data_IF_174840239750
#
_entry.id   IF_174840239750
#
_cell.length_a   1.000
_cell.length_b   1.000
_cell.length_c   1.000
_cell.angle_alpha   90.00
_cell.angle_beta   90.00
_cell.angle_gamma   90.00
#
_symmetry.space_group_name_H-M   'P 1'
#
loop_
_entity.id
_entity.type
_entity.pdbx_description
1 polymer ?
#
# COMPACT_ATOMS: atom_id res chain seq x y z
N UNK A 1 10.15 10.48 70.34
CA UNK A 1 10.94 11.13 69.25
C UNK A 1 9.93 11.51 67.99
N UNK A 2 10.11 12.67 68.02
CA UNK A 2 9.64 13.07 66.08
C UNK A 2 10.22 12.65 65.34
N UNK A 3 9.37 12.02 64.21
CA UNK A 3 9.65 12.62 62.61
C UNK A 3 11.00 12.74 61.79
N UNK A 4 10.73 11.90 60.71
CA UNK A 4 10.85 12.43 59.36
C UNK A 4 10.98 11.16 58.39
N UNK A 5 9.75 11.91 57.62
CA UNK A 5 9.35 11.35 56.18
C UNK A 5 10.34 11.64 55.35
N UNK A 6 10.65 10.90 54.22
CA UNK A 6 11.62 11.16 53.19
C UNK A 6 11.10 10.15 51.73
N UNK A 7 10.52 11.11 50.70
CA UNK A 7 9.68 10.34 49.84
C UNK A 7 10.84 10.26 48.89
N UNK A 8 11.18 8.87 48.75
CA UNK A 8 11.97 8.51 47.19
C UNK A 8 10.72 8.73 45.97
N UNK A 9 10.71 9.61 45.07
CA UNK A 9 10.27 10.20 44.56
C UNK A 9 10.45 9.02 42.55
N UNK A 10 9.23 8.78 42.16
CA UNK A 10 9.10 8.25 40.78
C UNK A 10 10.17 7.72 40.15
N UNK A 11 9.95 6.45 39.55
CA UNK A 11 10.51 5.76 37.96
C UNK A 11 9.30 5.08 37.45
N UNK A 12 8.22 6.31 36.74
CA UNK A 12 7.43 5.63 35.88
C UNK A 12 8.27 5.17 34.40
N UNK A 13 8.72 3.84 34.34
CA UNK A 13 9.52 3.67 33.19
C UNK A 13 8.05 4.07 31.26
N UNK A 14 8.49 5.20 31.20
CA UNK A 14 7.60 5.58 30.34
C UNK A 14 8.35 5.10 28.80
N UNK A 15 7.74 3.96 28.43
CA UNK A 15 7.82 3.46 27.02
C UNK A 15 7.69 4.78 26.04
N UNK A 16 9.60 5.58 26.05
CA UNK A 16 9.41 6.55 24.74
C UNK A 16 9.45 5.33 23.56
N UNK A 17 8.48 5.77 22.95
CA UNK A 17 8.27 5.15 21.65
C UNK A 17 8.86 5.51 20.75
N UNK A 18 9.67 5.07 19.67
CA UNK A 18 10.33 5.86 18.95
C UNK A 18 8.87 6.33 18.28
N UNK A 19 9.27 7.58 18.15
CA UNK A 19 8.59 8.52 17.33
C UNK A 19 9.38 9.73 17.01
N UNK A 20 10.20 9.74 16.46
CA UNK A 20 11.02 10.89 15.39
C UNK A 20 11.37 10.85 14.42
N UNK A 21 9.66 11.06 14.47
CA UNK A 21 9.31 11.76 12.80
C UNK A 21 10.01 13.11 12.91
N UNK A 22 11.35 13.29 11.94
CA UNK A 22 12.23 14.61 11.84
C UNK A 22 10.67 15.62 11.97
N UNK A 23 11.02 16.85 12.63
CA UNK A 23 10.27 17.65 12.83
C UNK A 23 10.07 18.48 11.26
N UNK A 24 8.82 18.49 10.72
CA UNK A 24 8.83 18.89 9.36
C UNK A 24 9.52 20.41 9.07
N UNK A 25 9.97 20.32 7.98
CA UNK A 25 10.47 21.14 7.47
C UNK A 25 9.78 22.49 7.48
N UNK A 26 9.97 23.45 7.66
CA UNK A 26 9.05 25.08 7.57
C UNK A 26 8.40 24.78 5.90
N UNK A 27 7.12 24.99 5.91
CA UNK A 27 6.87 25.25 4.56
C UNK A 27 7.05 26.61 3.70
N UNK A 28 7.56 26.46 2.61
CA UNK A 28 8.05 27.40 1.96
C UNK A 28 6.92 28.43 1.56
N UNK A 29 7.41 29.43 1.49
CA UNK A 29 6.57 31.04 1.70
C UNK A 29 5.65 30.58 -0.06
N UNK A 30 4.51 30.84 0.12
CA UNK A 30 3.39 30.66 -0.58
C UNK A 30 3.98 32.02 -2.23
N UNK A 31 3.81 31.53 -3.43
CA UNK A 31 4.14 32.41 -4.75
C UNK A 31 2.48 33.07 -4.47
N UNK A 32 2.21 33.74 -4.56
CA UNK A 32 1.02 35.14 -5.05
C UNK A 32 0.51 35.70 -6.27
N UNK A 33 -0.36 35.99 -6.64
CA UNK A 33 -0.46 36.78 -8.07
C UNK A 33 -1.79 38.48 -7.40
N UNK A 34 -1.36 38.84 -7.74
CA UNK A 34 -2.04 40.66 -7.57
C UNK A 34 -2.60 41.16 -9.08
N UNK A 35 -3.68 41.04 -9.49
CA UNK A 35 -4.21 41.32 -10.31
C UNK A 35 -4.95 43.05 -10.03
N UNK A 36 -4.66 43.99 -10.74
CA UNK A 36 -4.93 45.50 -10.40
C UNK A 36 -5.42 46.28 -11.35
N UNK A 37 -6.74 46.89 -12.01
CA UNK A 37 -6.99 47.77 -12.85
C UNK A 37 -6.05 48.91 -12.95
N UNK A 38 -5.18 49.00 -14.22
CA UNK A 38 -4.49 50.12 -14.54
C UNK A 38 -5.08 51.30 -15.26
N UNK A 39 -4.84 52.51 -14.37
CA UNK A 39 -5.60 53.65 -15.56
C UNK A 39 -4.99 54.05 -16.36
N UNK A 40 -5.47 54.57 -17.46
CA UNK A 40 -4.67 54.98 -18.87
C UNK A 40 -4.15 56.32 -18.11
N UNK A 41 -2.45 56.38 -18.85
CA UNK A 41 -1.62 57.13 -18.03
C UNK A 41 -0.64 56.57 -18.77
N UNK A 42 0.63 56.82 -17.28
CA UNK A 42 1.90 56.48 -18.12
C UNK A 42 2.51 55.23 -18.33
N UNK A 43 2.22 54.34 -17.92
CA UNK A 43 2.44 52.99 -17.79
C UNK A 43 1.42 52.58 -19.28
N UNK A 44 0.05 52.52 -19.35
CA UNK A 44 -0.49 51.87 -20.50
C UNK A 44 -1.69 53.35 -20.82
N UNK A 45 -1.36 53.91 -22.07
CA UNK A 45 -2.10 54.60 -22.65
C UNK A 45 -4.00 54.57 -22.72
N UNK A 46 -4.17 53.49 -22.68
CA UNK A 46 -5.26 53.14 -22.70
C UNK A 46 -6.28 52.31 -21.25
N UNK A 47 -5.34 52.36 -20.40
CA UNK A 47 -5.82 51.50 -18.89
C UNK A 47 -5.32 50.46 -19.40
N UNK A 48 -5.20 49.45 -19.02
CA UNK A 48 -5.37 47.51 -18.76
C UNK A 48 -4.98 46.56 -17.05
N UNK A 49 -4.42 46.51 -17.04
CA UNK A 49 -4.15 45.28 -15.77
C UNK A 49 -2.70 45.76 -15.67
N UNK A 50 -2.56 45.62 -14.61
CA UNK A 50 -1.03 45.33 -13.79
C UNK A 50 -1.23 44.24 -13.03
N UNK A 51 -0.08 43.22 -13.22
CA UNK A 51 -0.02 42.21 -12.50
C UNK A 51 1.27 42.19 -11.89
N UNK A 52 0.98 41.88 -10.01
CA UNK A 52 2.43 41.81 -9.40
C UNK A 52 2.46 40.56 -8.94
N UNK A 53 3.44 40.02 -9.03
CA UNK A 53 3.98 38.49 -8.52
C UNK A 53 5.02 38.98 -7.36
N UNK A 54 4.50 37.47 -6.59
CA UNK A 54 6.12 37.58 -5.25
C UNK A 54 5.78 36.89 -4.22
N UNK A 55 6.54 36.78 -3.33
CA UNK A 55 5.89 35.51 -1.84
C UNK A 55 5.55 36.38 -0.91
N UNK A 56 4.49 35.43 -0.49
CA UNK A 56 3.80 36.06 1.01
C UNK A 56 4.57 35.24 2.25
N UNK A 57 5.46 36.54 2.68
CA UNK A 57 6.75 36.10 3.50
C UNK A 57 6.25 36.14 4.44
N UNK A 58 4.86 37.40 5.22
CA UNK A 58 4.00 37.51 6.09
C UNK A 58 3.16 36.34 6.15
N UNK A 59 2.55 35.61 5.79
CA UNK A 59 1.76 34.61 5.82
C UNK A 59 0.39 34.95 6.09
N UNK A 60 0.32 35.99 5.93
CA UNK A 60 -1.17 36.73 5.23
C UNK A 60 -2.26 36.48 4.24
N UNK A 61 -1.65 35.67 3.16
CA UNK A 61 -2.35 35.12 2.12
C UNK A 61 -2.95 36.26 0.82
N UNK A 62 -1.87 37.60 1.33
CA UNK A 62 -2.12 38.33 0.68
C UNK A 62 -1.16 38.59 0.18
N UNK A 63 -1.03 39.21 -0.88
CA UNK A 63 0.51 40.12 -1.66
C UNK A 63 0.53 41.72 -1.38
N UNK A 64 1.58 41.46 -0.02
CA UNK A 64 1.38 43.09 0.13
C UNK A 64 2.37 43.64 -0.43
N UNK A 65 2.59 44.84 -0.87
CA UNK A 65 3.26 46.41 -1.43
C UNK A 65 4.64 45.53 -1.15
N UNK A 66 5.48 45.33 -0.37
CA UNK A 66 7.07 44.93 0.08
C UNK A 66 7.28 43.96 -0.28
N UNK A 67 5.77 43.31 -0.69
CA UNK A 67 6.37 41.64 -1.19
C UNK A 67 6.29 41.05 -2.38
N UNK A 68 5.94 42.33 -3.02
CA UNK A 68 6.29 41.96 -4.98
C UNK A 68 7.44 42.58 -5.70
N UNK A 69 7.58 40.67 -6.34
CA UNK A 69 9.19 40.76 -6.48
C UNK A 69 8.97 41.20 -7.94
N UNK A 70 7.93 40.75 -9.27
CA UNK A 70 7.74 41.90 -10.37
C UNK A 70 6.67 42.34 -10.34
N UNK A 71 6.50 42.37 -11.52
CA UNK A 71 5.66 43.30 -11.97
C UNK A 71 5.62 43.59 -13.45
N UNK A 72 4.45 43.37 -14.03
CA UNK A 72 4.01 43.14 -15.31
C UNK A 72 3.00 44.05 -15.81
N UNK A 73 2.53 44.64 -17.04
CA UNK A 73 1.77 45.94 -17.13
C UNK A 73 1.09 45.22 -18.32
N UNK A 74 -0.09 44.90 -18.76
CA UNK A 74 -1.02 44.36 -19.45
C UNK A 74 -1.47 45.60 -20.18
N UNK A 75 -1.20 46.18 -21.11
CA UNK A 75 -1.89 46.97 -21.54
C UNK A 75 -3.03 46.90 -22.23
N UNK A 76 -4.18 47.68 -22.63
CA UNK A 76 -5.50 47.72 -23.06
C UNK A 76 -4.86 48.27 -24.74
N UNK A 77 -5.54 47.86 -25.53
CA UNK A 77 -4.68 48.61 -27.24
C UNK A 77 -6.17 49.38 -27.39
N UNK A 78 -5.89 50.67 -28.03
CA UNK A 78 -6.45 51.81 -28.18
C UNK A 78 -7.85 51.88 -28.80
N UNK A 79 -8.62 52.45 -28.27
CA UNK A 79 -10.45 52.46 -28.84
C UNK A 79 -10.10 53.27 -29.91
N UNK A 80 -9.16 53.39 -30.56
CA UNK A 80 -9.59 54.49 -31.84
C UNK A 80 -8.82 54.21 -33.32
N UNK A 81 -9.23 52.95 -34.00
CA UNK A 81 -9.03 52.30 -34.99
C UNK A 81 -9.73 53.50 -35.89
N UNK A 82 -9.17 54.91 -36.65
CA UNK A 82 -9.31 54.68 -38.15
C UNK A 82 -8.13 54.95 -38.93
N UNK A 83 -7.26 54.08 -39.15
CA UNK A 83 -6.36 54.21 -39.94
C UNK A 83 -6.37 52.97 -41.18
N UNK A 84 -5.97 53.31 -42.38
CA UNK A 84 -6.25 52.20 -43.70
C UNK A 84 -4.78 51.35 -43.13
N UNK A 85 -5.30 50.40 -41.96
CA UNK A 85 -4.34 49.21 -42.25
C UNK A 85 -5.11 48.31 -42.51
N UNK A 86 -4.50 47.33 -43.55
CA UNK A 86 -5.28 46.36 -43.68
C UNK A 86 -4.72 45.34 -42.39
N UNK A 87 -5.61 44.70 -41.80
CA UNK A 87 -5.38 43.94 -40.49
C UNK A 87 -4.76 42.60 -41.06
N UNK A 88 -3.46 42.90 -40.47
CA UNK A 88 -2.26 42.00 -40.28
C UNK A 88 -3.68 40.89 -39.97
N UNK A 89 -3.15 39.86 -40.62
CA UNK A 89 -3.97 38.66 -40.76
C UNK A 89 -3.99 38.11 -39.36
N UNK A 90 -4.83 37.57 -38.24
CA UNK A 90 -5.01 36.79 -37.13
C UNK A 90 -4.08 35.65 -37.69
N UNK A 91 -2.44 35.38 -36.59
CA UNK A 91 -1.90 34.85 -36.97
C UNK A 91 -2.67 33.17 -36.58
N UNK A 92 -2.46 32.30 -36.97
CA UNK A 92 -2.87 30.95 -37.09
C UNK A 92 -3.10 30.25 -35.41
N UNK A 93 -3.89 29.84 -35.04
CA UNK A 93 -4.50 29.08 -33.63
C UNK A 93 -3.03 28.27 -33.44
N UNK A 94 -2.55 28.15 -32.53
CA UNK A 94 -1.24 27.08 -31.96
C UNK A 94 -1.89 26.08 -31.97
N UNK A 95 -1.38 24.98 -32.29
CA UNK A 95 -1.80 23.64 -32.02
C UNK A 95 -1.58 23.26 -30.90
N UNK A 96 -2.63 22.15 -30.38
CA UNK A 96 -2.01 21.69 -29.32
C UNK A 96 -0.77 20.98 -28.73
N UNK A 97 -0.86 21.18 -27.42
CA UNK A 97 0.09 20.08 -27.02
C UNK A 97 0.03 19.09 -26.08
N UNK A 98 0.17 18.00 -26.90
CA UNK A 98 -0.43 16.59 -26.18
C UNK A 98 1.01 15.67 -25.21
N UNK A 99 0.56 15.15 -23.86
CA UNK A 99 1.15 14.54 -23.28
C UNK A 99 0.58 12.92 -23.59
N UNK A 100 1.52 11.56 -23.66
CA UNK A 100 0.99 10.01 -23.42
C UNK A 100 1.97 9.61 -22.41
N UNK A 101 1.40 8.77 -22.01
CA UNK A 101 2.22 7.85 -21.24
C UNK A 101 2.03 6.54 -21.69
N UNK A 102 3.12 5.28 -21.83
CA UNK A 102 3.05 4.18 -22.17
C UNK A 102 3.84 3.64 -21.09
N UNK A 103 3.76 2.20 -21.22
CA UNK A 103 4.78 1.10 -20.68
C UNK A 103 5.68 0.82 -21.63
N UNK A 104 6.99 0.99 -20.48
CA UNK A 104 8.07 0.48 -20.99
C UNK A 104 8.54 -0.96 -21.17
N UNK A 105 8.82 -2.29 -21.78
CA UNK A 105 9.52 -3.11 -21.73
C UNK A 105 10.87 -2.99 -20.96
N UNK A 106 11.30 -4.14 -20.50
CA UNK A 106 12.25 -4.73 -19.94
C UNK A 106 13.22 -4.97 -21.28
N UNK A 107 14.23 -3.78 -21.63
CA UNK A 107 15.15 -4.20 -22.42
C UNK A 107 16.45 -2.94 -22.63
N UNK A 108 16.70 -1.97 -23.67
CA UNK A 108 18.00 -1.65 -23.76
C UNK A 108 17.90 0.12 -23.25
N UNK A 109 16.40 0.80 -23.01
CA UNK A 109 16.20 1.90 -22.17
C UNK A 109 15.88 1.69 -21.23
N UNK A 110 15.45 0.66 -20.74
CA UNK A 110 15.04 0.56 -18.76
C UNK A 110 15.32 -0.94 -18.89
N UNK A 111 16.11 -1.25 -18.26
CA UNK A 111 16.73 -2.64 -18.20
C UNK A 111 15.74 -3.49 -16.89
N UNK A 112 15.58 -2.72 -16.34
CA UNK A 112 14.15 -3.54 -15.66
C UNK A 112 12.39 -3.21 -15.73
N UNK A 113 12.34 -2.53 -16.97
CA UNK A 113 11.06 -1.89 -17.34
C UNK A 113 10.44 -0.39 -16.85
N UNK A 114 9.35 0.05 -17.03
CA UNK A 114 9.25 1.13 -16.76
C UNK A 114 7.93 1.90 -17.63
N UNK A 115 8.08 3.34 -17.49
CA UNK A 115 7.11 4.46 -18.83
C UNK A 115 7.78 4.86 -19.36
N UNK A 116 7.42 5.23 -20.78
CA UNK A 116 7.88 6.14 -21.31
C UNK A 116 6.92 7.44 -20.93
N UNK A 117 7.26 8.62 -21.23
CA UNK A 117 6.67 9.42 -21.27
C UNK A 117 7.17 10.41 -23.02
N UNK A 118 5.40 10.80 -23.65
CA UNK A 118 5.81 11.63 -25.05
C UNK A 118 5.09 12.55 -24.93
N UNK A 119 5.82 13.41 -25.91
CA UNK A 119 5.26 15.25 -26.25
C UNK A 119 5.23 15.60 -27.68
N UNK A 120 4.30 16.10 -27.77
CA UNK A 120 4.37 16.85 -28.79
C UNK A 120 2.93 17.50 -29.18
N UNK A 121 3.45 18.25 -30.79
CA UNK A 121 2.57 19.31 -31.05
C UNK A 121 1.06 18.21 -31.78
N UNK A 122 -0.34 18.34 -31.47
CA UNK A 122 -0.87 18.05 -32.11
C UNK A 122 -1.16 18.84 -33.56
N UNK A 123 -0.63 18.39 -34.62
CA UNK A 123 -0.56 19.27 -35.74
C UNK A 123 -1.42 18.93 -36.78
N UNK A 124 -2.78 18.14 -37.00
CA UNK A 124 -3.78 17.66 -37.87
C UNK A 124 -4.76 17.62 -36.41
N UNK A 125 -4.55 18.24 -35.32
CA UNK A 125 -5.57 19.04 -34.36
C UNK A 125 -7.05 17.29 -34.67
N UNK A 126 -6.46 16.50 -34.12
CA UNK A 126 -7.48 14.88 -33.82
C UNK A 126 -7.47 14.61 -32.41
N UNK A 127 -6.90 14.85 -31.53
CA UNK A 127 -6.28 15.15 -30.29
C UNK A 127 -6.01 13.85 -29.80
N UNK A 128 -5.03 12.91 -30.63
CA UNK A 128 -4.28 11.98 -30.91
C UNK A 128 -2.73 12.37 -30.86
N UNK A 129 -1.62 12.20 -30.11
CA UNK A 129 -0.27 11.72 -30.77
C UNK A 129 -0.01 10.99 -31.39
N UNK A 130 0.13 10.98 -32.93
CA UNK A 130 1.39 10.29 -33.34
C UNK A 130 2.27 9.56 -33.22
N UNK A 131 2.98 8.65 -33.83
CA UNK A 131 4.18 9.12 -33.93
C UNK A 131 5.16 9.83 -34.53
N UNK A 132 4.74 10.55 -35.41
CA UNK A 132 5.34 11.71 -36.40
C UNK A 132 5.36 12.76 -35.93
N UNK A 133 4.53 13.39 -34.75
CA UNK A 133 4.08 14.42 -34.03
C UNK A 133 4.80 14.35 -32.87
N UNK A 134 5.67 13.62 -32.13
CA UNK A 134 6.22 13.13 -31.05
C UNK A 134 7.49 13.93 -31.21
N UNK A 135 7.79 15.20 -30.68
CA UNK A 135 9.03 16.06 -29.94
C UNK A 135 9.97 15.60 -29.20
N UNK A 136 9.30 14.69 -28.17
CA UNK A 136 10.05 14.53 -27.37
C UNK A 136 9.83 12.91 -26.95
N UNK A 137 10.46 12.01 -26.05
CA UNK A 137 10.45 11.19 -25.32
C UNK A 137 11.52 11.39 -23.82
N UNK A 138 11.27 10.74 -22.98
CA UNK A 138 11.57 10.30 -21.97
C UNK A 138 11.38 9.18 -21.26
N UNK A 139 12.28 8.77 -20.62
CA UNK A 139 11.73 6.92 -19.57
C UNK A 139 12.36 7.33 -18.29
N UNK A 140 11.54 6.85 -17.77
CA UNK A 140 11.23 6.55 -16.13
C UNK A 140 11.33 5.23 -15.88
N UNK A 141 12.30 4.84 -15.60
CA UNK A 141 12.59 3.44 -15.36
C UNK A 141 12.95 2.53 -13.94
N UNK A 142 12.19 1.47 -13.89
CA UNK A 142 11.97 1.31 -12.29
C UNK A 142 13.32 0.53 -12.01
N UNK A 143 13.09 0.48 -10.36
CA UNK A 143 14.48 0.37 -10.34
C UNK A 143 14.76 -1.38 -10.31
N UNK A 144 15.77 -1.71 -9.86
CA UNK A 144 16.30 -3.56 -9.65
C UNK A 144 15.34 -3.95 -9.06
N UNK A 145 14.82 -5.11 -9.04
CA UNK A 145 14.19 -5.82 -8.37
C UNK A 145 14.87 -6.20 -7.42
N UNK A 146 13.88 -6.09 -6.08
CA UNK A 146 14.93 -7.08 -4.73
C UNK A 146 14.73 -8.00 -4.37
N UNK A 147 15.66 -8.84 -3.78
CA UNK A 147 15.74 -10.04 -3.90
C UNK A 147 14.65 -10.77 -3.30
N UNK A 148 14.05 -12.10 -3.71
CA UNK A 148 12.71 -12.97 -3.70
C UNK A 148 12.76 -13.20 -2.56
N UNK A 149 12.04 -13.48 -1.87
CA UNK A 149 11.45 -14.10 -0.59
C UNK A 149 11.17 -15.44 -1.20
N UNK A 150 11.30 -16.54 -0.72
CA UNK A 150 11.27 -17.87 -0.78
C UNK A 150 10.81 -18.69 0.42
N UNK A 151 10.10 -19.32 -0.10
CA UNK A 151 9.54 -21.12 1.17
C UNK A 151 10.13 -21.86 0.63
N UNK A 152 10.80 -22.44 1.50
CA UNK A 152 11.01 -24.27 1.37
C UNK A 152 10.03 -25.22 1.98
N UNK A 153 9.74 -26.01 1.58
CA UNK A 153 8.84 -27.05 2.47
C UNK A 153 10.44 -28.42 2.41
N UNK A 154 10.42 -29.24 3.43
CA UNK A 154 11.02 -29.97 3.60
C UNK A 154 10.07 -31.22 4.21
N UNK A 155 9.72 -32.56 4.25
CA UNK A 155 9.66 -33.63 4.90
C UNK A 155 9.94 -33.69 6.26
N UNK A 156 9.17 -33.52 6.91
CA UNK A 156 10.29 -33.61 8.81
C UNK A 156 9.34 -35.06 8.80
N UNK A 157 10.56 -36.09 9.74
CA UNK A 157 10.23 -37.35 9.91
C UNK A 157 10.05 -37.36 11.35
N UNK A 158 9.54 -38.33 11.71
CA UNK A 158 8.94 -38.54 13.61
C UNK A 158 10.08 -38.10 14.36
N UNK A 159 10.12 -37.48 14.71
CA UNK A 159 10.76 -37.21 16.04
C UNK A 159 11.31 -36.21 17.16
N UNK A 160 11.74 -35.23 17.52
CA UNK A 160 11.78 -34.20 18.52
C UNK A 160 11.00 -32.91 18.32
N UNK A 161 11.02 -32.96 17.35
CA UNK A 161 10.13 -31.89 16.73
C UNK A 161 8.73 -32.25 16.34
N UNK A 162 8.40 -32.64 15.46
CA UNK A 162 7.55 -33.56 15.56
C UNK A 162 6.72 -35.07 15.96
N UNK A 163 6.07 -35.41 16.88
CA UNK A 163 6.37 -37.06 17.49
C UNK A 163 5.33 -37.87 16.06
N UNK A 164 4.45 -37.15 14.79
CA UNK A 164 3.76 -38.08 14.09
C UNK A 164 4.65 -37.64 12.86
N UNK A 165 5.81 -37.25 12.73
CA UNK A 165 6.18 -36.37 11.50
C UNK A 165 5.47 -35.09 11.18
N UNK A 166 5.80 -34.49 9.99
CA UNK A 166 5.43 -33.33 8.95
C UNK A 166 5.97 -32.40 8.23
N UNK A 167 5.96 -31.36 7.89
CA UNK A 167 6.58 -30.69 7.06
C UNK A 167 7.70 -29.84 8.19
N UNK A 168 8.86 -29.18 7.53
CA UNK A 168 9.83 -28.35 8.18
C UNK A 168 9.41 -27.08 6.64
N UNK A 169 9.13 -26.06 7.49
CA UNK A 169 8.56 -24.84 6.24
C UNK A 169 10.26 -23.88 6.74
N UNK A 170 10.79 -23.38 5.81
CA UNK A 170 11.74 -22.67 6.25
C UNK A 170 11.89 -21.00 5.02
N UNK A 171 11.82 -19.99 5.80
CA UNK A 171 11.25 -18.82 4.56
C UNK A 171 13.11 -18.50 5.30
N UNK A 172 13.03 -17.49 3.81
CA UNK A 172 14.44 -16.77 3.69
C UNK A 172 14.32 -15.91 2.57
N UNK A 173 14.95 -14.07 2.13
CA UNK A 173 15.49 -13.82 1.31
C UNK A 173 16.40 -14.11 0.70
N UNK A 174 16.40 -14.64 -0.67
CA UNK A 174 17.56 -15.39 -1.83
C UNK A 174 18.13 -13.95 -1.94
N UNK A 175 19.07 -13.50 -1.36
CA UNK A 175 20.00 -12.24 -1.12
C UNK A 175 20.58 -11.83 -2.71
N UNK A 176 21.08 -13.38 -2.81
CA UNK A 176 22.35 -13.78 -3.95
C UNK A 176 21.65 -14.66 -5.55
N UNK A 177 20.60 -14.44 -5.72
CA UNK A 177 19.39 -14.26 -6.51
C UNK A 177 19.79 -15.52 -7.23
N UNK A 178 20.41 -16.89 -6.34
CA UNK A 178 20.28 -17.98 -6.94
C UNK A 178 19.18 -19.68 -7.28
N UNK A 179 18.04 -18.71 -6.53
CA UNK A 179 16.38 -19.43 -6.92
C UNK A 179 16.45 -20.58 -5.41
N UNK A 180 17.12 -20.53 -4.41
CA UNK A 180 17.30 -21.30 -3.39
C UNK A 180 17.60 -20.50 -1.79
N UNK A 181 17.42 -20.85 -0.50
CA UNK A 181 17.51 -20.52 0.39
C UNK A 181 18.47 -21.08 0.92
N UNK A 182 20.15 -20.33 0.89
CA UNK A 182 21.05 -20.83 1.64
C UNK A 182 21.00 -20.53 3.07
N UNK A 183 21.65 -21.29 3.90
CA UNK A 183 22.11 -21.40 5.04
C UNK A 183 21.60 -20.50 5.90
N UNK A 184 22.65 -19.34 5.41
CA UNK A 184 22.52 -17.53 5.88
C UNK A 184 21.23 -16.71 5.61
N UNK A 185 20.61 -17.11 5.26
CA UNK A 185 19.96 -16.63 4.01
C UNK A 185 18.31 -16.94 4.73
N UNK A 186 18.61 -17.82 5.54
CA UNK A 186 17.10 -18.40 6.45
C UNK A 186 17.03 -17.44 7.35
N UNK A 187 15.63 -16.84 7.34
CA UNK A 187 14.92 -16.05 8.11
C UNK A 187 14.09 -16.68 9.29
N UNK A 188 13.57 -17.68 8.80
CA UNK A 188 12.45 -18.60 9.86
C UNK A 188 12.35 -19.87 9.72
N UNK A 189 12.17 -21.01 10.72
CA UNK A 189 11.93 -22.35 10.75
C UNK A 189 10.95 -22.35 11.18
N UNK A 190 9.79 -22.85 10.85
CA UNK A 190 8.52 -23.29 11.47
C UNK A 190 8.38 -24.93 11.52
N UNK A 191 7.34 -25.81 11.94
CA UNK A 191 6.91 -26.99 12.17
C UNK A 191 5.57 -27.06 11.62
N UNK A 192 5.01 -27.82 10.69
CA UNK A 192 3.89 -27.89 10.12
C UNK A 192 3.97 -29.87 11.00
N UNK A 193 3.41 -29.94 12.12
CA UNK A 193 2.93 -31.52 12.58
C UNK A 193 2.05 -32.10 12.17
N UNK A 194 1.96 -33.31 11.57
CA UNK A 194 0.62 -34.52 11.87
C UNK A 194 -0.06 -34.30 13.15
N UNK A 195 -1.46 -34.10 12.66
CA UNK A 195 -1.89 -34.73 14.04
C UNK A 195 -1.82 -36.11 14.04
N UNK A 196 -1.91 -36.80 15.40
CA UNK A 196 -2.16 -37.86 15.92
C UNK A 196 -3.06 -38.34 15.36
N UNK A 197 -3.00 -39.82 14.69
CA UNK A 197 -4.56 -40.46 14.38
C UNK A 197 -5.46 -40.51 15.03
N UNK A 198 -6.58 -40.26 15.27
CA UNK A 198 -7.81 -40.78 16.42
C UNK A 198 -8.22 -42.28 16.31
N UNK A 199 -8.80 -42.60 17.53
CA UNK A 199 -9.22 -43.73 17.80
C UNK A 199 -10.43 -44.36 16.96
N UNK A 200 -10.39 -45.65 16.61
CA UNK A 200 -11.73 -46.11 15.89
C UNK A 200 -12.84 -45.98 16.56
N UNK A 201 -13.99 -45.11 16.49
CA UNK A 201 -15.41 -44.80 17.15
C UNK A 201 -16.46 -46.23 17.37
N UNK A 202 -16.09 -47.12 17.83
CA UNK A 202 -17.36 -48.03 18.11
C UNK A 202 -18.62 -48.31 18.89
N UNK A 203 -19.69 -48.94 18.22
CA UNK A 203 -21.04 -49.46 19.01
C UNK A 203 -21.31 -50.77 19.71
N UNK A 204 -21.17 -50.75 20.95
CA UNK A 204 -21.69 -51.88 21.32
C UNK A 204 -23.13 -51.87 21.85
N UNK A 205 -23.93 -53.04 21.67
CA UNK A 205 -25.73 -52.73 21.78
C UNK A 205 -25.98 -53.94 22.14
N UNK A 206 -26.89 -53.50 23.92
CA UNK A 206 -27.21 -55.01 24.59
C UNK A 206 -28.50 -54.79 24.86
N UNK A 207 -29.40 -55.46 25.30
CA UNK A 207 -30.76 -55.70 25.14
C UNK A 207 -31.22 -54.59 26.94
N UNK A 208 -31.90 -53.76 26.58
CA UNK A 208 -32.20 -52.69 28.19
C UNK A 208 -32.79 -54.09 29.11
N UNK A 209 -32.40 -53.20 30.70
CA UNK A 209 -32.78 -54.50 31.79
C UNK A 209 -33.99 -54.09 32.23
N UNK A 210 -35.14 -53.31 31.45
CA UNK A 210 -36.29 -52.39 31.77
C UNK A 210 -36.25 -51.40 32.65
N UNK A 211 -34.94 -51.15 32.68
CA UNK A 211 -34.89 -50.09 33.77
C UNK A 211 -35.27 -48.75 33.23
N UNK A 212 -35.17 -48.45 32.00
CA UNK A 212 -35.38 -47.72 31.08
C UNK A 212 -36.64 -47.74 29.77
N UNK A 213 -36.63 -48.83 29.31
CA UNK A 213 -37.74 -48.80 28.87
C UNK A 213 -38.39 -50.35 29.19
N UNK A 214 -39.55 -49.88 29.57
CA UNK A 214 -40.60 -51.30 30.43
C UNK A 214 -41.13 -52.19 29.93
N UNK A 215 -41.39 -51.60 28.36
CA UNK A 215 -41.86 -52.59 27.20
C UNK A 215 -41.05 -53.31 26.50
N UNK A 216 -39.51 -53.64 26.92
CA UNK A 216 -38.62 -53.91 26.23
C UNK A 216 -37.41 -52.51 25.22
N UNK A 217 -36.89 -53.19 25.12
CA UNK A 217 -35.81 -51.89 24.33
C UNK A 217 -34.26 -52.31 24.04
N UNK A 218 -33.60 -51.43 23.62
CA UNK A 218 -31.98 -51.33 23.61
C UNK A 218 -31.23 -50.35 23.71
N UNK A 219 -30.29 -50.62 24.78
CA UNK A 219 -29.04 -49.50 24.65
C UNK A 219 -28.17 -49.98 24.04
N UNK A 220 -27.76 -48.88 23.89
CA UNK A 220 -26.48 -48.20 22.72
C UNK A 220 -25.38 -47.71 23.69
N UNK A 221 -24.27 -48.34 23.28
CA UNK A 221 -22.98 -47.81 24.19
C UNK A 221 -22.11 -47.73 22.84
N UNK A 222 -21.41 -45.94 22.64
CA UNK A 222 -20.60 -45.48 22.06
C UNK A 222 -18.98 -44.98 22.67
N UNK A 223 -18.02 -45.09 21.85
CA UNK A 223 -17.16 -44.51 22.75
C UNK A 223 -16.02 -44.89 21.80
N UNK A 224 -14.57 -44.48 22.01
CA UNK A 224 -13.52 -44.35 20.95
C UNK A 224 -12.76 -45.75 21.62
N UNK A 225 -12.09 -46.39 20.84
CA UNK A 225 -11.42 -47.46 20.90
C UNK A 225 -9.89 -47.55 21.27
N UNK A 226 -9.60 -46.89 22.81
CA UNK A 226 -8.54 -46.48 23.22
C UNK A 226 -7.65 -47.49 23.42
N UNK A 227 -7.50 -48.47 23.10
CA UNK A 227 -6.98 -50.02 23.57
C UNK A 227 -6.28 -50.58 22.30
N UNK A 228 -7.24 -50.20 21.20
CA UNK A 228 -7.38 -51.00 19.82
C UNK A 228 -7.28 -52.01 19.58
N UNK A 229 -7.86 -52.99 20.58
CA UNK A 229 -8.55 -54.12 20.08
C UNK A 229 -9.32 -54.70 19.99
N UNK A 230 -9.82 -53.75 18.64
CA UNK A 230 -11.44 -53.81 18.26
C UNK A 230 -12.58 -54.08 18.64
N UNK A 231 -13.06 -54.12 20.43
CA UNK A 231 -13.81 -54.28 20.93
C UNK A 231 -14.38 -52.80 21.70
N UNK A 232 -15.61 -52.65 22.10
CA UNK A 232 -15.89 -51.78 22.87
C UNK A 232 -16.16 -51.87 24.51
N UNK A 233 -15.05 -51.76 25.16
CA UNK A 233 -14.59 -52.28 26.37
C UNK A 233 -15.49 -51.25 27.37
N UNK A 234 -15.81 -51.73 28.29
CA UNK A 234 -16.84 -50.64 29.52
C UNK A 234 -16.24 -49.37 29.69
N UNK A 235 -14.68 -49.79 30.27
CA UNK A 235 -14.07 -48.27 30.31
C UNK A 235 -14.07 -47.70 29.26
N UNK A 236 -14.55 -47.86 27.70
CA UNK A 236 -14.32 -47.05 27.11
C UNK A 236 -15.52 -45.92 26.12
N UNK A 237 -16.52 -46.74 26.89
CA UNK A 237 -18.03 -45.88 26.75
C UNK A 237 -17.96 -44.40 27.23
N UNK A 238 -18.49 -43.66 26.60
CA UNK A 238 -18.49 -42.22 27.04
C UNK A 238 -19.88 -41.61 26.57
N UNK A 239 -20.34 -42.09 25.56
CA UNK A 239 -22.24 -42.40 25.04
C UNK A 239 -22.81 -43.44 25.64
N UNK A 240 -24.01 -43.47 26.40
CA UNK A 240 -25.40 -43.97 26.29
C UNK A 240 -26.42 -44.02 25.86
N UNK A 241 -27.46 -44.47 24.90
CA UNK A 241 -28.12 -44.46 24.53
C UNK A 241 -29.77 -45.44 24.65
N UNK A 242 -30.81 -45.04 24.91
CA UNK A 242 -31.59 -46.27 25.20
C UNK A 242 -32.63 -45.91 23.67
N UNK A 243 -33.23 -47.09 22.87
CA UNK A 243 -34.33 -46.96 22.43
C UNK A 243 -35.15 -48.02 22.67
N UNK A 244 -36.16 -47.14 22.98
CA UNK A 244 -37.56 -48.19 23.81
C UNK A 244 -38.39 -48.62 22.06
N UNK A 245 -38.91 -50.15 22.75
CA UNK A 245 -39.77 -50.36 21.95
C UNK A 245 -41.03 -50.12 21.61
#
# INVERSE_FOLDING_TARGET
>A
MKVTITSILLTLVLLAGCEDEGSAGKNGYSSLLDIQIEQPGAHCMYGGYVVYSGLDTNENNFLDPLERISTEYLCQPSPDITCPCDDGKDGENGHATLFLIYDEDPGENCRYGGKSLRWGLDTDDDGVLMVDEIDGTEYICNGEPGPATLLETIQEDPGANCSGGGLKLITGVDENQNGAIDVNEVDSVQYLCNGSDGYDSLIRMEPDDGTHCPSGGTVIYAGPDVNENGILDDTEITDEAWVCD
#
